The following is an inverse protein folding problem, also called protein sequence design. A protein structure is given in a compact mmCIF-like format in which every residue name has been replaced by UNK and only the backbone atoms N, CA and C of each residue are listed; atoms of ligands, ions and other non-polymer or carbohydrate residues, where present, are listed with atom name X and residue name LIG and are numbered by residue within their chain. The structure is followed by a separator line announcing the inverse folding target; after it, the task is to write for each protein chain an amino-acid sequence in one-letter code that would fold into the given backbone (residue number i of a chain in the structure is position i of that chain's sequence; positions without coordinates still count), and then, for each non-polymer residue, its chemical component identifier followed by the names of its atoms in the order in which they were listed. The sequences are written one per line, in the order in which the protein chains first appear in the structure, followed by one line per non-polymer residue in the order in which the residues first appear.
data_IF_798271744688
#
_entry.id   IF_798271744688
#
_cell.length_a   1.000
_cell.length_b   1.000
_cell.length_c   1.000
_cell.angle_alpha   90.00
_cell.angle_beta   90.00
_cell.angle_gamma   90.00
#
_symmetry.space_group_name_H-M   'P 1'
#
loop_
_entity.id
_entity.type
_entity.pdbx_description
1 polymer ?
#
# COMPACT_ATOMS: atom_id res chain seq x y z
N UNK A 1 -13.95 43.84 -50.53
CA UNK A 1 -12.87 43.70 -50.95
C UNK A 1 -12.16 43.09 -49.29
N UNK A 2 -11.46 42.88 -50.59
CA UNK A 2 -9.73 41.81 -50.02
C UNK A 2 -9.10 42.37 -48.98
N UNK A 3 -8.57 41.18 -47.99
CA UNK A 3 -7.17 40.83 -47.80
C UNK A 3 -7.20 40.53 -46.83
N UNK A 4 -6.53 39.93 -46.62
CA UNK A 4 -4.99 39.15 -46.81
C UNK A 4 -4.30 38.22 -45.43
N UNK A 5 -3.85 37.19 -45.56
CA UNK A 5 -3.11 36.15 -45.19
C UNK A 5 -1.76 36.45 -44.68
N UNK A 6 -2.02 36.45 -43.06
CA UNK A 6 -0.40 36.32 -43.12
C UNK A 6 -0.28 35.22 -41.79
N UNK A 7 0.75 34.16 -42.10
CA UNK A 7 0.90 33.17 -41.35
C UNK A 7 2.15 33.52 -40.36
N UNK A 8 2.05 32.46 -38.76
CA UNK A 8 3.40 32.41 -38.72
C UNK A 8 3.23 31.40 -37.49
N UNK A 9 4.61 30.46 -38.16
CA UNK A 9 4.43 29.23 -37.08
C UNK A 9 5.23 29.50 -35.85
N UNK A 10 4.49 28.96 -34.83
CA UNK A 10 5.46 29.60 -33.42
C UNK A 10 5.72 27.69 -33.12
N UNK A 11 6.95 27.34 -33.17
CA UNK A 11 7.74 26.64 -32.65
C UNK A 11 7.39 26.29 -31.15
N UNK A 12 6.84 25.45 -30.45
CA UNK A 12 7.19 25.70 -29.06
C UNK A 12 8.03 23.97 -28.68
N UNK A 13 8.95 24.03 -28.58
CA UNK A 13 9.37 22.61 -28.44
C UNK A 13 9.59 22.50 -26.60
N UNK A 14 9.37 21.35 -26.25
CA UNK A 14 9.25 21.45 -25.01
C UNK A 14 10.55 21.02 -24.06
N UNK A 15 11.28 22.24 -23.40
CA UNK A 15 12.56 21.96 -22.52
C UNK A 15 12.34 20.68 -21.23
N UNK A 16 13.08 19.70 -21.41
CA UNK A 16 13.25 18.75 -20.56
C UNK A 16 14.55 19.53 -19.53
N UNK A 17 14.03 19.47 -18.58
CA UNK A 17 15.18 19.48 -17.25
C UNK A 17 15.73 18.26 -16.81
N UNK A 18 16.78 17.89 -17.58
CA UNK A 18 16.83 16.40 -16.24
C UNK A 18 18.49 17.36 -15.69
N UNK A 19 17.89 17.71 -14.07
CA UNK A 19 18.66 17.54 -12.94
C UNK A 19 19.50 16.09 -12.64
N UNK A 20 20.76 15.75 -13.02
CA UNK A 20 21.91 14.88 -12.75
C UNK A 20 22.22 15.16 -11.27
N UNK A 21 22.00 14.41 -10.29
CA UNK A 21 23.15 14.89 -9.16
C UNK A 21 23.48 13.63 -8.91
N UNK A 22 24.69 13.66 -9.19
CA UNK A 22 25.60 12.88 -9.07
C UNK A 22 26.16 13.00 -7.45
N UNK A 23 26.19 11.85 -6.81
CA UNK A 23 26.92 11.46 -5.55
C UNK A 23 27.16 10.56 -5.71
N UNK A 24 28.79 10.53 -5.77
CA UNK A 24 29.64 9.49 -5.73
C UNK A 24 29.66 9.13 -4.20
N UNK A 25 29.25 8.41 -4.24
CA UNK A 25 29.56 7.30 -2.55
C UNK A 25 30.65 5.96 -2.95
N UNK A 26 31.65 5.93 -2.06
CA UNK A 26 32.28 5.06 -2.16
C UNK A 26 31.85 3.51 -2.07
N UNK A 27 32.33 2.44 -2.43
CA UNK A 27 32.50 0.94 -2.20
C UNK A 27 31.11 0.63 -1.98
N UNK A 28 30.34 0.31 -2.79
CA UNK A 28 29.10 -1.05 -2.97
C UNK A 28 29.47 -1.88 -3.87
N UNK A 29 30.52 -2.59 -3.81
CA UNK A 29 30.96 -3.11 -5.23
C UNK A 29 30.09 -4.90 -4.93
N UNK A 30 30.14 -5.10 -3.72
CA UNK A 30 29.41 -6.70 -4.19
C UNK A 30 28.07 -7.04 -3.43
N UNK A 31 26.81 -5.98 -3.35
CA UNK A 31 25.59 -6.28 -3.56
C UNK A 31 24.94 -6.34 -5.26
N UNK A 32 25.03 -8.28 -5.68
CA UNK A 32 24.33 -8.29 -7.12
C UNK A 32 23.09 -7.33 -6.98
N UNK A 33 22.75 -6.87 -7.82
CA UNK A 33 20.95 -6.43 -8.32
C UNK A 33 19.95 -7.93 -7.33
N UNK A 34 19.63 -7.69 -6.49
CA UNK A 34 18.26 -8.50 -6.56
C UNK A 34 17.64 -8.80 -7.46
N UNK A 35 17.34 -9.25 -8.71
CA UNK A 35 16.03 -9.25 -9.76
C UNK A 35 15.09 -8.72 -8.57
N UNK A 36 14.38 -7.79 -9.05
CA UNK A 36 13.23 -7.76 -7.96
C UNK A 36 11.87 -7.41 -8.97
N UNK A 37 12.23 -7.60 -10.29
CA UNK A 37 11.14 -7.25 -11.77
C UNK A 37 10.14 -8.22 -11.53
N UNK A 38 10.71 -9.48 -11.19
CA UNK A 38 9.27 -10.80 -11.70
C UNK A 38 9.09 -11.66 -10.63
N UNK A 39 9.16 -11.18 -9.25
CA UNK A 39 9.04 -12.26 -8.05
C UNK A 39 7.95 -11.66 -7.86
N UNK A 40 6.44 -12.49 -8.87
CA UNK A 40 4.97 -12.57 -8.08
C UNK A 40 4.97 -13.47 -6.53
N UNK A 41 5.01 -11.90 -5.74
CA UNK A 41 5.24 -12.36 -3.98
C UNK A 41 4.18 -12.94 -3.52
N UNK A 42 4.30 -14.51 -3.28
CA UNK A 42 3.68 -15.09 -2.89
C UNK A 42 3.46 -14.77 -1.24
N UNK A 43 1.82 -15.40 -0.73
CA UNK A 43 2.23 -15.35 0.85
C UNK A 43 3.37 -16.20 1.36
N UNK A 44 3.82 -17.41 1.21
CA UNK A 44 5.18 -18.04 1.30
C UNK A 44 6.14 -17.05 1.18
N UNK A 45 5.93 -16.22 0.00
CA UNK A 45 7.70 -15.91 0.06
C UNK A 45 7.82 -14.19 1.12
N UNK A 46 6.92 -13.95 1.37
CA UNK A 46 6.74 -12.56 2.22
C UNK A 46 6.51 -13.75 3.53
N UNK A 47 6.04 -14.58 4.03
CA UNK A 47 6.62 -15.26 5.51
C UNK A 47 8.02 -15.50 5.50
N UNK A 48 8.28 -15.80 4.59
CA UNK A 48 9.67 -16.76 4.77
C UNK A 48 11.00 -15.44 5.11
N UNK A 49 10.53 -14.21 4.29
CA UNK A 49 11.14 -12.91 4.23
C UNK A 49 11.20 -12.42 5.55
N UNK A 50 9.80 -12.12 6.03
CA UNK A 50 10.09 -11.93 7.23
C UNK A 50 10.01 -12.30 8.30
N UNK A 51 10.32 -14.31 8.51
CA UNK A 51 10.86 -14.72 9.25
C UNK A 51 12.04 -14.56 9.24
N UNK A 52 12.86 -14.85 8.56
CA UNK A 52 14.45 -14.85 8.37
C UNK A 52 14.84 -13.77 8.49
N UNK A 53 14.57 -12.41 8.89
CA UNK A 53 15.05 -10.90 8.50
C UNK A 53 15.18 -10.69 10.15
N UNK A 54 15.99 -9.86 10.48
CA UNK A 54 16.45 -9.49 11.66
C UNK A 54 16.05 -8.64 12.46
N UNK A 55 14.37 -8.49 12.12
CA UNK A 55 13.66 -7.59 12.91
C UNK A 55 13.25 -8.43 14.37
N UNK A 56 12.88 -7.67 15.15
CA UNK A 56 12.19 -8.20 16.49
C UNK A 56 11.26 -8.83 16.60
N UNK A 57 10.63 -9.43 17.47
CA UNK A 57 9.98 -10.73 17.87
C UNK A 57 8.55 -10.03 17.40
N UNK A 58 8.39 -8.23 18.11
CA UNK A 58 7.19 -8.32 17.81
C UNK A 58 7.23 -7.02 16.78
N UNK A 59 7.53 -6.57 15.98
CA UNK A 59 7.96 -6.40 14.48
C UNK A 59 7.31 -8.02 13.86
N UNK A 60 7.98 -9.07 13.38
CA UNK A 60 7.87 -9.97 12.79
C UNK A 60 6.68 -10.44 13.33
N UNK A 61 5.86 -10.65 14.47
CA UNK A 61 4.80 -11.35 14.82
C UNK A 61 3.39 -10.45 14.11
N UNK A 62 3.47 -9.10 14.21
CA UNK A 62 2.54 -7.90 13.90
C UNK A 62 2.94 -7.74 12.59
N UNK A 63 3.91 -7.88 11.48
CA UNK A 63 3.67 -7.93 10.07
C UNK A 63 3.14 -9.07 9.50
N UNK A 64 3.57 -10.30 10.07
CA UNK A 64 3.14 -11.65 9.30
C UNK A 64 1.21 -11.56 9.82
N UNK A 65 0.93 -11.08 10.79
CA UNK A 65 -0.71 -10.91 11.09
C UNK A 65 -1.42 -10.20 10.00
N UNK A 66 -0.83 -8.78 9.49
CA UNK A 66 -0.79 -8.14 8.62
C UNK A 66 -1.43 -8.80 7.53
N UNK A 67 0.13 -9.70 6.96
CA UNK A 67 0.18 -9.95 5.04
C UNK A 67 -0.77 -11.50 5.65
N UNK A 68 -1.12 -11.73 7.01
CA UNK A 68 -1.62 -13.17 6.82
C UNK A 68 -3.59 -12.64 6.36
N UNK A 69 -3.80 -11.32 7.42
CA UNK A 69 -5.18 -11.22 6.66
C UNK A 69 -5.65 -10.51 5.80
N UNK A 70 -4.21 -9.68 5.30
CA UNK A 70 -4.06 -9.65 3.82
C UNK A 70 -4.33 -10.75 2.53
N UNK A 71 -3.35 -11.73 2.63
CA UNK A 71 -4.19 -13.15 1.94
C UNK A 71 -5.34 -13.65 2.13
N UNK A 72 -5.86 -13.96 3.22
CA UNK A 72 -7.28 -14.45 3.86
C UNK A 72 -7.89 -13.52 2.50
N UNK A 73 -8.12 -12.08 2.41
CA UNK A 73 -8.95 -11.16 1.76
C UNK A 73 -8.72 -11.27 -0.02
N UNK A 74 -7.49 -10.81 -0.54
CA UNK A 74 -7.08 -12.02 -2.04
C UNK A 74 -7.50 -13.56 -2.00
N UNK A 75 -7.32 -14.41 -1.42
CA UNK A 75 -7.70 -15.80 -1.56
C UNK A 75 -9.17 -15.28 -1.72
N UNK A 76 -9.69 -14.98 -1.02
CA UNK A 76 -11.31 -14.96 -1.11
C UNK A 76 -11.65 -14.27 -2.25
N UNK A 77 -11.34 -12.92 -2.96
CA UNK A 77 -11.37 -12.68 -3.56
C UNK A 77 -11.22 -12.98 -5.18
N UNK A 78 -10.24 -13.93 -5.09
CA UNK A 78 -9.53 -14.97 -6.37
C UNK A 78 -10.58 -15.90 -6.15
N UNK A 79 -10.82 -16.56 -5.35
CA UNK A 79 -11.41 -17.93 -4.89
C UNK A 79 -10.18 -19.23 -4.83
N UNK A 80 -8.90 -18.32 -4.40
CA UNK A 80 -7.62 -19.34 -4.03
C UNK A 80 -7.92 -19.85 -2.73
N UNK A 81 -6.87 -20.39 -2.95
CA UNK A 81 -6.24 -21.14 -1.25
C UNK A 81 -4.93 -20.34 -0.94
N UNK A 82 -5.29 -19.88 0.13
CA UNK A 82 -4.10 -19.02 0.74
C UNK A 82 -2.53 -19.07 0.64
N UNK A 83 -2.28 -20.23 0.37
CA UNK A 83 -1.11 -20.43 -0.26
C UNK A 83 -0.91 -20.36 -1.53
N UNK A 84 -1.65 -20.04 -1.75
CA UNK A 84 -1.83 -20.29 -3.29
C UNK A 84 -1.66 -18.32 -3.85
N UNK A 85 -2.06 -17.73 -2.72
CA UNK A 85 -2.32 -16.45 -3.39
C UNK A 85 -1.14 -15.36 -3.95
N UNK A 86 -1.09 -14.83 -4.81
CA UNK A 86 0.00 -13.99 -5.81
C UNK A 86 -0.88 -12.38 -5.60
N UNK A 87 0.16 -11.40 -4.58
CA UNK A 87 -0.28 -10.29 -4.24
C UNK A 87 0.22 -9.81 -5.42
N UNK A 88 -0.95 -8.84 -6.17
CA UNK A 88 -1.04 -8.14 -7.68
C UNK A 88 -0.64 -7.03 -6.90
N UNK A 89 -1.45 -5.79 -6.45
CA UNK A 89 -1.34 -4.91 -6.02
C UNK A 89 -0.22 -4.46 -4.48
N UNK A 90 -0.44 -5.38 -3.63
CA UNK A 90 -0.23 -5.31 -2.55
C UNK A 90 1.09 -5.90 -2.16
N UNK A 91 1.61 -6.87 -3.02
CA UNK A 91 3.36 -7.97 -2.97
C UNK A 91 4.02 -6.81 -3.30
N UNK A 92 4.09 -5.43 -3.88
CA UNK A 92 5.13 -4.42 -4.34
C UNK A 92 5.50 -4.74 -2.99
N UNK A 93 7.37 -3.65 -3.26
CA UNK A 93 8.28 -3.46 -2.27
C UNK A 93 7.40 -2.28 -1.69
N UNK A 94 6.51 -1.67 -2.03
CA UNK A 94 6.25 -0.62 -1.01
C UNK A 94 5.55 -0.97 -0.23
N UNK A 95 4.20 -1.53 -0.52
CA UNK A 95 3.81 -2.06 0.65
C UNK A 95 4.50 -3.25 1.62
N UNK A 96 5.21 -3.80 1.15
CA UNK A 96 5.95 -4.43 2.09
C UNK A 96 6.67 -3.29 3.36
N UNK A 97 7.42 -2.31 2.33
CA UNK A 97 8.16 -1.64 3.34
C UNK A 97 6.87 -0.78 4.15
N UNK A 98 5.79 -0.26 3.71
CA UNK A 98 4.71 0.11 4.40
C UNK A 98 4.30 -0.63 5.95
N UNK A 99 3.79 -1.78 5.72
CA UNK A 99 3.45 -2.92 6.66
C UNK A 99 4.25 -2.87 7.99
N UNK A 100 5.74 -3.65 6.81
CA UNK A 100 6.99 -3.62 8.24
C UNK A 100 7.66 -3.09 8.78
N UNK A 101 7.15 -1.24 7.94
CA UNK A 101 7.80 -0.26 8.78
C UNK A 101 6.83 0.37 9.91
N UNK A 102 5.90 0.14 9.15
CA UNK A 102 4.82 0.62 10.30
C UNK A 102 4.62 -0.42 12.01
N UNK A 103 4.80 -2.05 12.18
CA UNK A 103 5.02 -2.63 12.67
C UNK A 103 6.32 -2.26 13.37
N UNK A 104 7.48 -2.09 12.83
CA UNK A 104 9.11 -1.59 13.47
C UNK A 104 8.41 -0.52 14.06
N UNK A 105 7.41 0.94 13.42
CA UNK A 105 7.84 1.83 14.00
C UNK A 105 7.24 1.63 15.35
N UNK A 106 5.92 0.93 15.16
CA UNK A 106 5.08 0.73 16.95
C UNK A 106 5.83 -0.06 17.66
N UNK A 107 6.64 -0.95 17.46
CA UNK A 107 7.99 -1.61 18.59
C UNK A 107 8.84 -0.78 18.81
N UNK A 108 9.60 0.65 17.87
CA UNK A 108 10.50 0.98 18.67
C UNK A 108 9.75 2.31 19.32
N UNK A 109 8.69 2.43 18.90
CA UNK A 109 7.51 3.78 20.03
C UNK A 109 7.40 3.05 20.81
N UNK A 110 6.91 1.59 21.49
CA UNK A 110 6.46 0.98 22.41
C UNK A 110 4.94 0.80 22.49
N UNK A 111 4.62 0.64 21.56
CA UNK A 111 2.93 0.87 20.96
C UNK A 111 2.37 -0.27 21.57
N UNK A 112 1.91 -0.96 22.33
CA UNK A 112 1.08 -1.77 22.53
C UNK A 112 -0.54 -1.74 22.12
N UNK A 113 -1.06 -1.16 21.91
CA UNK A 113 -2.29 -0.81 21.60
C UNK A 113 -2.74 0.52 20.69
N UNK A 114 -3.73 -0.28 19.26
CA UNK A 114 -3.89 0.51 18.34
C UNK A 114 -5.21 0.47 18.49
N UNK A 115 -5.84 1.86 18.85
CA UNK A 115 -7.25 1.96 18.83
C UNK A 115 -7.96 3.17 17.10
N UNK A 116 -8.78 2.25 16.25
CA UNK A 116 -9.51 3.10 15.83
C UNK A 116 -11.01 3.93 15.82
N UNK A 117 -11.31 4.67 15.36
CA UNK A 117 -12.88 5.44 15.29
C UNK A 117 -13.65 4.56 13.83
N UNK A 118 -14.60 4.89 13.55
CA UNK A 118 -15.48 4.97 12.47
C UNK A 118 -14.27 5.04 11.27
N UNK A 119 -14.32 3.87 10.81
CA UNK A 119 -13.47 3.83 9.38
C UNK A 119 -14.30 4.81 7.99
N UNK A 120 -13.57 5.79 7.62
CA UNK A 120 -13.88 6.39 6.35
C UNK A 120 -14.81 5.34 5.23
N UNK A 121 -15.42 5.40 4.50
CA UNK A 121 -15.98 4.74 2.91
C UNK A 121 -16.21 5.51 1.94
N UNK A 122 -15.78 5.72 0.82
CA UNK A 122 -15.72 6.59 0.20
C UNK A 122 -16.43 5.93 -1.31
N UNK A 123 -17.27 6.62 -1.94
CA UNK A 123 -18.24 5.85 -3.45
C UNK A 123 -17.24 6.60 -4.78
N UNK A 124 -17.46 5.86 -6.04
CA UNK A 124 -16.86 6.70 -7.22
C UNK A 124 -16.33 4.79 -7.64
N UNK A 125 -15.17 5.52 -8.55
CA UNK A 125 -14.03 4.72 -9.04
C UNK A 125 -12.41 5.11 -8.80
N UNK A 126 -11.67 4.02 -8.96
CA UNK A 126 -10.13 4.22 -8.85
C UNK A 126 -10.14 3.25 -10.09
N UNK A 127 -8.17 3.62 -10.21
CA UNK A 127 -7.67 3.32 -11.65
C UNK A 127 -7.09 2.00 -11.18
N UNK A 128 -7.25 0.76 -11.07
CA UNK A 128 -5.70 -0.45 -10.85
C UNK A 128 -5.28 -1.04 -12.12
N UNK A 129 -4.30 -2.25 -11.67
CA UNK A 129 -3.92 -3.25 -12.81
C UNK A 129 -4.91 -3.53 -13.74
N UNK A 130 -6.20 -3.81 -12.73
CA UNK A 130 -7.16 -4.79 -13.62
C UNK A 130 -7.91 -3.58 -14.43
N UNK A 131 -7.73 -2.54 -14.23
CA UNK A 131 -8.79 -1.61 -14.46
C UNK A 131 -9.39 -0.69 -13.99
N UNK A 132 -10.29 0.13 -14.08
CA UNK A 132 -11.37 0.20 -13.37
C UNK A 132 -12.10 -0.47 -12.33
N UNK A 133 -12.05 -0.08 -10.75
CA UNK A 133 -12.48 -0.82 -9.83
C UNK A 133 -13.39 0.13 -8.52
N UNK A 134 -13.90 -0.06 -8.36
CA UNK A 134 -14.92 0.61 -7.57
C UNK A 134 -14.26 1.31 -6.04
N UNK A 135 -14.27 1.94 -5.04
CA UNK A 135 -14.36 2.96 -3.88
C UNK A 135 -15.47 2.51 -3.03
N UNK A 136 -14.90 1.77 -1.68
CA UNK A 136 -13.88 1.24 -1.61
C UNK A 136 -13.29 -0.09 -2.80
N UNK A 137 -11.92 -0.41 -3.03
CA UNK A 137 -11.35 -1.86 -3.34
C UNK A 137 -12.28 -2.86 -2.71
N UNK A 138 -12.70 -4.16 -3.32
CA UNK A 138 -13.35 -4.93 -3.02
C UNK A 138 -12.52 -5.91 -1.89
N UNK A 139 -11.35 -6.20 -1.85
CA UNK A 139 -10.10 -6.84 -0.87
C UNK A 139 -10.60 -6.10 0.54
N UNK A 140 -10.56 -4.26 -0.16
CA UNK A 140 -10.58 -3.30 1.23
C UNK A 140 -11.91 -3.61 1.86
N UNK A 141 -13.06 -4.08 1.19
CA UNK A 141 -14.52 -3.80 2.00
C UNK A 141 -14.13 -5.46 2.63
N UNK A 142 -13.50 -6.28 1.77
CA UNK A 142 -13.32 -7.89 2.76
C UNK A 142 -12.75 -7.48 4.26
N UNK A 143 -11.62 -6.62 3.91
CA UNK A 143 -10.74 -6.41 5.41
C UNK A 143 -11.64 -5.37 6.79
N UNK A 144 -12.24 -4.75 6.33
CA UNK A 144 -13.31 -3.84 7.09
C UNK A 144 -14.53 -4.12 7.53
N UNK A 145 -14.74 -5.90 7.39
CA UNK A 145 -15.83 -6.29 7.60
C UNK A 145 -16.42 -6.34 9.29
N UNK A 146 -17.21 -5.96 9.35
CA UNK A 146 -17.45 -5.60 11.05
C UNK A 146 -17.47 -4.74 11.62
N UNK A 147 -16.48 -3.64 10.98
CA UNK A 147 -16.04 -2.20 11.18
C UNK A 147 -17.26 -1.18 10.91
N UNK A 148 -17.54 -0.52 12.52
CA UNK A 148 -18.44 0.66 12.26
C UNK A 148 -17.99 1.66 10.96
N UNK A 149 -18.48 1.73 9.86
CA UNK A 149 -18.07 2.88 9.11
C UNK A 149 -18.97 4.34 9.00
N UNK A 150 -18.51 5.08 8.60
CA UNK A 150 -18.80 6.55 8.25
C UNK A 150 -18.79 7.23 6.60
N UNK A 151 -19.11 7.94 6.26
CA UNK A 151 -19.19 8.15 4.90
C UNK A 151 -17.79 9.44 5.07
N UNK A 152 -17.25 8.64 3.66
CA UNK A 152 -15.84 9.28 3.13
C UNK A 152 -16.39 10.33 1.84
N UNK A 153 -15.28 10.82 1.54
CA UNK A 153 -15.05 12.05 -0.02
C UNK A 153 -15.27 11.01 -0.77
N UNK A 154 -15.90 11.58 -1.99
CA UNK A 154 -16.52 10.33 -3.02
C UNK A 154 -14.91 10.84 -3.98
N UNK A 155 -14.75 10.11 -4.67
CA UNK A 155 -13.95 9.85 -5.66
C UNK A 155 -12.41 9.94 -4.80
N UNK A 156 -12.28 9.64 -3.67
CA UNK A 156 -10.92 9.12 -3.28
C UNK A 156 -10.64 8.29 -2.43
N UNK A 157 -9.75 7.31 -2.63
CA UNK A 157 -9.57 6.01 -2.05
C UNK A 157 -8.76 6.53 -0.40
N UNK A 158 -9.89 6.46 0.83
CA UNK A 158 -9.27 7.16 1.72
C UNK A 158 -9.07 6.14 2.78
N UNK A 159 -9.11 5.14 2.37
CA UNK A 159 -8.89 3.59 2.85
C UNK A 159 -8.07 2.44 2.11
N UNK A 160 -6.85 2.27 2.13
CA UNK A 160 -6.17 1.68 0.76
C UNK A 160 -6.39 0.26 1.34
N UNK A 161 -6.03 -1.10 0.94
CA UNK A 161 -6.21 -2.14 1.44
C UNK A 161 -5.31 -2.48 2.07
N UNK A 162 -3.81 -1.84 1.86
CA UNK A 162 -2.92 -1.94 3.28
C UNK A 162 -3.26 -0.99 4.30
N UNK A 163 -3.93 -0.03 4.43
CA UNK A 163 -4.37 0.22 5.53
C UNK A 163 -5.19 -0.48 6.40
N UNK A 164 -6.35 -1.10 5.54
CA UNK A 164 -7.22 -1.98 5.76
C UNK A 164 -6.84 -3.17 6.42
N UNK A 165 -5.91 -3.67 5.75
CA UNK A 165 -5.37 -4.96 6.66
C UNK A 165 -4.82 -4.45 7.94
N UNK A 166 -4.08 -3.49 7.90
CA UNK A 166 -3.33 -3.24 9.42
C UNK A 166 -4.02 -2.72 10.74
N UNK A 167 -5.42 -2.05 10.43
CA UNK A 167 -6.81 -1.95 10.90
C UNK A 167 -6.75 -3.14 11.39
N UNK A 168 -7.73 -4.21 10.49
CA UNK A 168 -8.43 -5.51 10.46
C UNK A 168 -7.26 -6.16 11.65
N UNK A 169 -5.71 -5.90 11.41
CA UNK A 169 -4.79 -7.37 12.06
C UNK A 169 -4.83 -6.76 13.19
N UNK A 170 -4.69 -5.27 13.48
CA UNK A 170 -4.06 -4.79 14.78
C UNK A 170 -4.52 -4.08 15.65
N UNK A 171 -6.07 -3.17 15.18
CA UNK A 171 -6.51 -2.38 15.73
C UNK A 171 -7.87 -3.08 16.24
N UNK A 172 -7.94 -2.48 17.39
CA UNK A 172 -9.50 -2.25 18.46
C UNK A 172 -10.31 -0.56 17.56
N UNK A 173 -11.32 -1.23 17.54
CA UNK A 173 -12.46 -0.63 17.30
C UNK A 173 -13.02 0.25 18.11
N UNK A 174 -13.09 1.61 18.83
CA UNK A 174 -13.40 2.46 19.73
C UNK A 174 -14.36 3.49 19.09
N UNK A 175 -15.39 4.09 20.06
CA UNK A 175 -15.51 5.76 20.11
C UNK A 175 -13.75 6.35 20.08
N UNK A 176 -14.24 7.56 19.80
CA UNK A 176 -13.29 8.54 19.85
C UNK A 176 -12.64 8.22 21.34
N UNK A 177 -11.58 8.00 21.73
CA UNK A 177 -11.35 8.32 23.58
C UNK A 177 -11.28 9.91 23.84
N UNK A 178 -11.73 9.83 25.23
CA UNK A 178 -11.00 11.16 25.82
C UNK A 178 -9.73 11.28 25.96
N UNK A 179 -8.86 12.17 25.78
CA UNK A 179 -7.17 12.11 25.57
C UNK A 179 -7.05 13.53 25.89
N UNK A 180 -5.75 13.99 26.31
CA UNK A 180 -4.85 15.18 26.47
C UNK A 180 -4.34 15.36 25.04
N UNK A 181 -4.07 16.35 24.54
CA UNK A 181 -3.53 16.38 23.10
C UNK A 181 -2.10 17.61 23.70
#
# INVERSE_FOLDING_TARGET
PKASTTSNPNHNEPHSHSHHHSHSNPDSSDLKPVAWEDAHRTWKNIQTLISQSDLDTMTKSNALKVFHTLAKAEAKMHGTEIEEVHFHEVGAIDSIIDIIGFCLGCSLLGITEILCGKIPISGGFTWSEHGQIPLPAPATLELIQGFKTRKGVENHEQVTPTGAAILSALAKQTDFPTMTV
#
